data_IF_827313623082
#
_entry.id   IF_827313623082
#
_cell.length_a   1.000
_cell.length_b   1.000
_cell.length_c   1.000
_cell.angle_alpha   90.00
_cell.angle_beta   90.00
_cell.angle_gamma   90.00
#
_symmetry.space_group_name_H-M   'P 1'
#
loop_
_entity.id
_entity.type
_entity.pdbx_description
1 polymer ?
#
# COMPACT_ATOMS: atom_id res chain seq x y z
N UNK A 1 10.95 -1.52 16.94
CA UNK A 1 11.27 -2.20 15.62
C UNK A 1 10.22 -2.26 14.64
N UNK A 2 9.17 -2.95 15.04
CA UNK A 2 7.84 -2.61 13.86
C UNK A 2 8.02 -1.44 13.36
N UNK A 3 8.02 -0.15 13.94
CA UNK A 3 7.44 0.80 13.18
C UNK A 3 8.73 1.55 12.04
N UNK A 4 9.93 1.20 12.25
CA UNK A 4 11.13 1.56 11.87
C UNK A 4 11.15 0.72 10.39
N UNK A 5 10.43 -0.78 10.69
CA UNK A 5 10.32 -1.19 9.19
C UNK A 5 9.27 -0.75 8.28
N UNK A 6 8.21 -0.40 9.23
CA UNK A 6 7.03 -0.27 8.49
C UNK A 6 7.40 1.06 7.61
N UNK A 7 8.03 1.84 8.10
CA UNK A 7 8.16 3.60 7.44
C UNK A 7 9.02 2.88 6.69
N UNK A 8 10.46 2.47 6.79
CA UNK A 8 11.95 2.43 5.89
C UNK A 8 11.38 1.19 4.48
N UNK A 9 10.08 0.31 5.07
CA UNK A 9 9.44 -0.73 4.47
C UNK A 9 8.73 -0.15 3.22
N UNK A 10 7.84 0.68 3.17
CA UNK A 10 6.70 1.73 2.51
C UNK A 10 7.56 2.28 1.87
N UNK A 11 8.23 3.74 2.32
CA UNK A 11 9.06 4.57 1.29
C UNK A 11 9.89 3.81 0.12
N UNK A 12 10.61 3.02 0.40
CA UNK A 12 11.57 1.98 -0.17
C UNK A 12 10.37 1.47 -1.45
N UNK A 13 9.32 0.43 -1.18
CA UNK A 13 8.39 -0.39 -2.09
C UNK A 13 7.70 0.83 -2.89
N UNK A 14 7.26 2.19 -2.48
CA UNK A 14 6.12 2.87 -3.18
C UNK A 14 7.09 3.47 -3.93
N UNK A 15 8.63 4.33 -3.44
CA UNK A 15 9.09 5.00 -4.13
C UNK A 15 10.59 4.09 -5.09
N UNK A 16 10.62 2.58 -4.81
CA UNK A 16 11.53 2.05 -5.72
C UNK A 16 10.79 1.17 -6.57
N UNK A 17 9.48 0.62 -6.12
CA UNK A 17 8.94 -0.96 -6.98
C UNK A 17 7.51 0.12 -7.45
N UNK A 18 6.93 1.21 -7.10
CA UNK A 18 5.82 1.86 -8.22
C UNK A 18 6.52 3.24 -8.22
N UNK A 19 7.67 3.80 -8.06
CA UNK A 19 8.09 5.39 -8.81
C UNK A 19 9.02 4.66 -9.80
N UNK A 20 9.73 3.96 -9.52
CA UNK A 20 11.07 3.58 -10.64
C UNK A 20 10.91 2.43 -11.37
N UNK A 21 10.49 0.89 -10.79
CA UNK A 21 10.61 -0.30 -11.44
C UNK A 21 9.36 0.02 -12.32
N UNK A 22 8.15 0.27 -11.53
CA UNK A 22 6.66 0.24 -12.38
C UNK A 22 6.60 1.20 -14.06
N UNK A 23 7.37 2.32 -14.20
CA UNK A 23 7.71 2.80 -15.42
C UNK A 23 8.39 2.32 -15.97
N UNK A 24 9.58 0.95 -15.45
CA UNK A 24 10.89 0.66 -16.40
C UNK A 24 10.28 -0.54 -17.30
N UNK A 25 9.60 -1.26 -16.16
CA UNK A 25 8.89 -2.28 -16.99
C UNK A 25 7.69 -1.97 -18.15
N UNK A 26 7.05 -1.23 -17.16
CA UNK A 26 5.74 -0.68 -18.46
C UNK A 26 5.94 0.42 -18.94
N UNK A 27 6.77 1.23 -19.40
CA UNK A 27 7.32 1.79 -20.40
C UNK A 27 8.64 1.38 -21.35
N UNK A 28 9.90 1.34 -20.69
CA UNK A 28 10.90 1.11 -20.38
C UNK A 28 11.39 0.49 -21.92
N UNK A 29 10.58 -0.76 -21.99
CA UNK A 29 10.30 -1.84 -23.61
C UNK A 29 9.13 -1.38 -24.41
N UNK A 30 7.89 -0.81 -24.23
CA UNK A 30 7.29 -0.65 -25.13
C UNK A 30 6.57 0.68 -25.41
N UNK A 31 7.71 1.61 -24.74
CA UNK A 31 7.28 3.14 -25.09
C UNK A 31 6.01 3.51 -24.60
N UNK A 32 6.21 5.11 -24.75
CA UNK A 32 5.41 6.36 -24.25
C UNK A 32 3.93 5.13 -25.11
N UNK A 33 2.52 5.64 -24.60
CA UNK A 33 1.18 5.58 -25.11
C UNK A 33 0.56 7.05 -24.75
N UNK A 34 -0.87 6.78 -25.36
CA UNK A 34 -1.72 7.19 -25.60
C UNK A 34 -2.78 6.64 -24.86
N UNK A 35 -4.12 7.27 -25.04
CA UNK A 35 -5.21 6.33 -23.93
C UNK A 35 -5.68 5.15 -24.41
N UNK A 36 -5.07 4.47 -25.58
CA UNK A 36 -5.17 3.31 -26.00
C UNK A 36 -3.90 2.63 -25.49
N UNK A 37 -3.89 1.32 -25.04
CA UNK A 37 -2.50 0.56 -24.71
C UNK A 37 -3.06 -0.23 -26.21
N UNK A 38 -1.47 -0.53 -26.49
CA UNK A 38 -1.23 -1.82 -27.50
C UNK A 38 -1.44 -3.46 -26.64
N UNK A 39 -1.84 -4.31 -27.07
CA UNK A 39 -1.35 -5.32 -26.07
C UNK A 39 -0.23 -6.13 -25.79
N UNK A 40 1.25 -5.48 -26.30
CA UNK A 40 2.10 -5.25 -25.53
C UNK A 40 1.87 -4.40 -24.21
N UNK A 41 1.91 -3.31 -24.47
CA UNK A 41 1.86 -2.34 -23.35
C UNK A 41 0.79 -2.82 -21.87
N UNK A 42 -0.64 -2.93 -22.80
CA UNK A 42 -1.05 -3.54 -21.41
C UNK A 42 -0.44 -4.87 -20.42
N UNK A 43 -0.01 -6.06 -21.27
CA UNK A 43 0.67 -6.81 -20.45
C UNK A 43 1.60 -6.27 -19.59
N UNK A 44 2.82 -5.54 -20.27
CA UNK A 44 3.87 -4.41 -18.94
C UNK A 44 3.19 -3.74 -18.32
N UNK A 45 2.39 -3.16 -18.48
CA UNK A 45 1.53 -2.55 -17.44
C UNK A 45 1.17 -3.53 -16.14
N UNK A 46 0.94 -4.44 -16.64
CA UNK A 46 -0.07 -5.23 -15.53
C UNK A 46 1.18 -6.00 -14.85
N UNK A 47 1.94 -6.56 -15.70
CA UNK A 47 3.35 -7.61 -15.17
C UNK A 47 3.78 -6.24 -14.41
N UNK A 48 4.00 -5.03 -14.46
CA UNK A 48 4.44 -3.81 -13.50
C UNK A 48 3.65 -3.87 -12.29
N UNK A 49 2.44 -3.75 -12.40
CA UNK A 49 1.56 -3.89 -11.07
C UNK A 49 1.63 -4.92 -10.21
N UNK A 50 1.54 -6.54 -10.68
CA UNK A 50 2.06 -7.43 -10.20
C UNK A 50 2.97 -7.64 -8.93
N UNK A 51 4.31 -7.27 -9.53
CA UNK A 51 5.60 -7.04 -9.38
C UNK A 51 5.48 -5.76 -8.04
N UNK A 52 4.83 -4.41 -8.27
CA UNK A 52 4.58 -3.68 -6.96
C UNK A 52 4.02 -4.45 -6.23
N UNK A 53 2.87 -5.31 -6.39
CA UNK A 53 1.99 -5.81 -5.41
C UNK A 53 2.80 -7.29 -4.46
N UNK A 54 3.61 -7.75 -5.22
CA UNK A 54 4.63 -8.83 -4.84
C UNK A 54 5.55 -8.25 -3.84
N UNK A 55 6.24 -7.14 -4.40
CA UNK A 55 6.94 -6.20 -2.85
C UNK A 55 6.47 -5.38 -2.07
N UNK A 56 5.20 -5.22 -2.20
CA UNK A 56 4.50 -4.68 -0.95
C UNK A 56 3.74 -5.53 0.17
N UNK A 57 3.59 -6.90 -0.79
CA UNK A 57 2.52 -7.70 0.09
C UNK A 57 3.96 -8.17 1.00
N UNK A 58 5.09 -8.86 0.29
CA UNK A 58 6.42 -9.16 1.12
C UNK A 58 7.16 -8.21 2.35
N UNK A 59 6.52 -7.62 1.89
CA UNK A 59 7.18 -6.04 2.97
C UNK A 59 5.90 -5.74 3.97
N UNK A 60 5.30 -6.40 3.52
CA UNK A 60 3.84 -5.23 4.53
C UNK A 60 3.91 -7.03 5.56
N UNK A 61 3.35 -8.43 5.26
CA UNK A 61 3.77 -9.26 6.15
C UNK A 61 5.07 -9.75 6.56
N UNK A 62 6.15 -9.41 5.89
CA UNK A 62 7.38 -9.57 6.85
C UNK A 62 7.42 -8.01 8.01
N UNK A 63 6.61 -7.31 8.01
CA UNK A 63 6.56 -6.38 9.08
C UNK A 63 5.68 -6.33 10.52
N UNK A 64 4.42 -7.49 9.72
CA UNK A 64 3.83 -8.56 10.49
C UNK A 64 3.91 -9.44 10.99
N UNK A 65 4.92 -9.68 10.63
CA UNK A 65 5.40 -11.42 11.67
C UNK A 65 5.67 -10.90 12.92
N UNK A 66 6.36 -9.48 12.91
CA UNK A 66 6.53 -9.06 14.65
C UNK A 66 5.39 -9.31 15.51
N UNK A 67 4.06 -8.98 14.71
CA UNK A 67 2.83 -8.81 15.64
C UNK A 67 2.06 -9.93 15.69
N UNK A 68 2.28 -10.96 14.72
CA UNK A 68 1.43 -12.55 14.33
C UNK A 68 2.15 -13.30 13.77
N UNK A 69 3.63 -13.98 13.53
CA UNK A 69 4.22 -14.64 13.32
C UNK A 69 3.55 -14.76 11.30
N UNK A 70 3.18 -14.02 10.57
CA UNK A 70 2.03 -14.13 9.39
C UNK A 70 3.31 -14.22 8.78
N UNK A 71 3.42 -15.12 7.80
CA UNK A 71 4.58 -15.74 6.56
C UNK A 71 4.60 -14.54 5.53
N UNK A 72 5.21 -14.41 4.52
CA UNK A 72 5.57 -13.22 4.12
C UNK A 72 4.48 -13.06 2.69
N UNK A 73 4.15 -14.24 2.32
CA UNK A 73 3.45 -14.31 0.85
C UNK A 73 1.48 -14.58 1.22
N UNK A 74 1.53 -14.57 2.40
CA UNK A 74 0.47 -14.85 3.29
C UNK A 74 -0.88 -13.32 3.04
N UNK A 75 -1.86 -14.34 2.36
CA UNK A 75 -2.76 -13.18 1.59
C UNK A 75 -2.76 -12.55 0.52
N UNK A 76 -1.61 -12.92 -0.21
CA UNK A 76 -1.18 -12.21 -1.11
C UNK A 76 -2.13 -12.29 -2.68
N UNK A 77 -3.05 -13.54 -2.61
CA UNK A 77 -4.25 -13.72 -3.80
C UNK A 77 -5.27 -12.36 -3.85
N UNK A 78 -6.02 -11.67 -3.06
CA UNK A 78 -6.67 -11.22 -2.98
C UNK A 78 -5.98 -9.43 -3.42
N UNK A 79 -4.38 -9.13 -3.44
CA UNK A 79 -4.16 -8.35 -4.32
C UNK A 79 -3.23 -8.53 -5.64
N UNK A 80 -3.54 -9.83 -5.83
CA UNK A 80 -2.64 -10.10 -7.59
C UNK A 80 -3.90 -10.37 -8.28
N UNK A 81 -5.55 -10.33 -7.54
CA UNK A 81 -6.40 -10.39 -8.14
C UNK A 81 -6.82 -9.04 -8.42
N UNK A 82 -7.36 -8.32 -7.20
CA UNK A 82 -8.28 -7.45 -7.10
C UNK A 82 -7.70 -6.08 -7.47
N UNK A 83 -6.25 -5.76 -7.11
CA UNK A 83 -5.31 -4.73 -7.54
C UNK A 83 -5.42 -4.21 -9.13
N UNK A 84 -4.57 -5.29 -9.48
CA UNK A 84 -4.57 -5.00 -11.33
C UNK A 84 -5.98 -5.08 -11.77
N UNK A 85 -7.23 -5.39 -11.15
CA UNK A 85 -8.54 -5.48 -12.12
C UNK A 85 -9.29 -3.70 -11.52
N UNK A 86 -9.08 -3.94 -10.65
CA UNK A 86 -9.22 -2.36 -9.96
C UNK A 86 -9.16 -1.17 -10.71
N UNK A 87 -6.84 -1.88 -10.69
CA UNK A 87 -6.77 -0.39 -11.43
C UNK A 87 -6.84 -0.42 -12.90
N UNK A 88 -7.28 -1.14 -13.47
CA UNK A 88 -7.99 -1.02 -15.13
C UNK A 88 -9.14 -0.38 -15.08
N UNK A 89 -9.90 -0.73 -14.19
CA UNK A 89 -11.16 -0.51 -14.35
C UNK A 89 -11.22 0.95 -13.96
N UNK A 90 -10.32 1.52 -13.29
CA UNK A 90 -10.04 3.14 -13.03
C UNK A 90 -9.48 4.06 -14.66
N UNK A 91 -8.74 2.99 -15.31
CA UNK A 91 -7.77 3.01 -16.51
C UNK A 91 -9.07 3.26 -17.47
N UNK A 92 -10.03 2.64 -18.03
CA UNK A 92 -10.67 2.13 -19.05
C UNK A 92 -11.93 2.99 -18.58
N UNK A 93 -12.14 3.20 -17.69
CA UNK A 93 -13.75 3.96 -17.02
C UNK A 93 -13.39 5.69 -17.09
N UNK A 94 -12.31 6.21 -16.51
CA UNK A 94 -11.91 8.01 -16.01
C UNK A 94 -11.12 8.06 -16.06
N UNK A 95 -10.31 6.98 -16.82
CA UNK A 95 -8.97 7.76 -17.29
C UNK A 95 -7.52 7.97 -16.25
N UNK A 96 -6.11 8.02 -16.67
CA UNK A 96 -5.57 8.79 -15.64
C UNK A 96 -5.80 9.97 -14.99
N UNK A 97 -5.72 10.16 -13.41
CA UNK A 97 -5.22 9.80 -12.01
C UNK A 97 -6.46 8.87 -11.61
N UNK A 98 -7.08 8.45 -12.39
CA UNK A 98 -7.91 7.16 -11.63
C UNK A 98 -8.06 5.37 -11.36
N UNK A 99 -6.96 5.38 -12.04
CA UNK A 99 -5.95 4.03 -12.00
C UNK A 99 -5.31 4.28 -10.99
N UNK A 100 -4.37 4.82 -10.54
CA UNK A 100 -3.78 5.09 -9.56
C UNK A 100 -4.51 5.55 -8.18
N UNK A 101 -5.83 6.08 -8.36
CA UNK A 101 -6.68 6.22 -7.22
C UNK A 101 -7.68 4.95 -6.91
N UNK A 102 -8.06 4.27 -7.96
CA UNK A 102 -8.26 2.90 -7.58
C UNK A 102 -7.45 1.63 -6.92
N UNK A 103 -6.35 1.92 -7.62
CA UNK A 103 -5.30 0.82 -6.96
C UNK A 103 -4.99 1.07 -5.46
N UNK A 104 -5.04 2.12 -4.95
CA UNK A 104 -4.52 2.73 -3.55
C UNK A 104 -5.70 1.97 -3.10
N UNK A 105 -7.01 2.62 -3.39
CA UNK A 105 -8.33 2.12 -2.45
C UNK A 105 -8.38 0.57 -2.52
N UNK A 106 -8.33 -0.26 -3.54
CA UNK A 106 -8.04 -1.73 -3.53
C UNK A 106 -6.85 -2.36 -2.61
N UNK A 107 -5.88 -1.54 -2.09
CA UNK A 107 -4.84 -2.19 -1.44
C UNK A 107 -5.37 -1.52 -0.03
N UNK A 108 -6.31 -0.66 0.34
CA UNK A 108 -6.74 -0.31 1.71
C UNK A 108 -7.85 -0.88 1.81
N UNK A 109 -8.50 -1.59 0.89
CA UNK A 109 -9.75 -2.30 1.31
C UNK A 109 -9.06 -3.63 1.81
N UNK A 110 -8.46 -3.92 0.96
CA UNK A 110 -7.74 -5.70 1.36
C UNK A 110 -7.08 -5.70 2.31
N UNK A 111 -5.99 -4.77 2.40
CA UNK A 111 -5.28 -4.15 3.93
C UNK A 111 -6.69 -4.60 5.49
N UNK A 112 -7.85 -3.77 5.19
CA UNK A 112 -9.38 -3.43 5.72
C UNK A 112 -9.25 -4.86 6.47
N UNK A 113 -9.57 -5.78 5.48
CA UNK A 113 -10.53 -7.04 6.06
C UNK A 113 -9.09 -7.90 6.33
N UNK A 114 -7.90 -8.01 5.77
CA UNK A 114 -6.70 -9.19 6.24
C UNK A 114 -5.66 -8.75 7.30
N UNK A 115 -5.88 -7.55 7.71
CA UNK A 115 -4.91 -6.98 8.94
C UNK A 115 -6.48 -7.01 10.22
N UNK A 116 -7.32 -6.73 10.53
CA UNK A 116 -8.51 -7.20 10.80
C UNK A 116 -8.50 -7.62 12.30
N UNK A 117 -7.68 -9.31 12.50
CA UNK A 117 -7.63 -9.75 13.16
C UNK A 117 -6.64 -9.17 14.62
N UNK A 118 -5.43 -8.32 13.60
CA UNK A 118 -4.12 -7.41 14.07
C UNK A 118 -4.39 -6.29 15.13
N UNK A 119 -5.42 -5.88 15.08
CA UNK A 119 -5.88 -4.52 15.48
C UNK A 119 -7.19 -4.31 16.51
N UNK A 120 -6.86 -3.88 17.79
CA UNK A 120 -7.86 -3.08 19.15
C UNK A 120 -9.27 -3.23 18.99
N UNK A 121 -9.70 -2.46 17.39
CA UNK A 121 -10.69 -1.38 16.97
C UNK A 121 -11.47 -2.15 15.37
N UNK A 122 -11.85 -2.97 15.30
CA UNK A 122 -11.69 -3.56 13.99
C UNK A 122 -12.69 -2.84 13.05
N UNK A 123 -13.35 -2.15 13.90
CA UNK A 123 -14.62 -1.25 12.65
C UNK A 123 -14.13 0.11 12.62
N UNK A 124 -12.98 0.70 13.50
CA UNK A 124 -11.81 2.06 13.59
C UNK A 124 -11.27 1.68 12.33
N UNK A 125 -10.95 0.63 12.49
CA UNK A 125 -9.57 0.06 11.31
C UNK A 125 -10.32 0.29 9.83
N UNK A 126 -11.30 -0.59 9.69
CA UNK A 126 -11.62 -0.47 8.13
C UNK A 126 -11.46 1.11 7.35
N UNK A 127 -12.22 2.25 8.22
CA UNK A 127 -12.62 3.56 7.52
C UNK A 127 -10.70 3.67 8.19
N UNK A 128 -10.24 3.82 8.81
CA UNK A 128 -8.33 4.83 8.87
C UNK A 128 -7.82 3.93 7.53
N UNK A 129 -8.44 2.82 7.14
CA UNK A 129 -7.55 2.22 6.22
C UNK A 129 -7.84 2.82 4.79
N UNK A 130 -9.30 2.41 4.39
CA UNK A 130 -9.58 3.57 3.58
C UNK A 130 -9.49 4.97 3.20
N UNK A 131 -9.00 5.64 4.63
CA UNK A 131 -9.00 6.95 4.59
C UNK A 131 -7.83 7.28 4.40
N UNK A 132 -6.85 7.00 4.93
CA UNK A 132 -5.47 6.58 4.84
C UNK A 132 -5.26 6.25 3.55
N UNK A 133 -5.34 5.36 2.65
CA UNK A 133 -5.14 4.72 1.60
C UNK A 133 -5.53 6.10 0.21
N UNK A 134 -6.16 6.47 0.65
CA UNK A 134 -7.51 7.99 -0.19
C UNK A 134 -6.64 8.67 0.10
N UNK A 135 -6.10 9.18 1.11
CA UNK A 135 -5.35 10.64 1.16
C UNK A 135 -3.96 10.43 0.77
N UNK A 136 -3.20 9.17 0.67
CA UNK A 136 -2.29 8.91 0.03
C UNK A 136 -2.04 8.49 -1.91
N UNK A 137 -3.43 8.41 -2.02
CA UNK A 137 -3.83 8.95 -3.25
C UNK A 137 -3.88 10.19 -3.96
N UNK A 138 -4.78 10.57 -2.95
CA UNK A 138 -4.91 12.30 -3.58
C UNK A 138 -3.32 12.88 -3.24
N UNK A 139 -2.84 12.85 -2.10
CA UNK A 139 -1.30 13.53 -2.42
C UNK A 139 -0.11 13.06 -3.22
N UNK A 140 -0.41 11.82 -3.68
CA UNK A 140 0.17 11.32 -4.98
C UNK A 140 0.04 11.79 -5.89
N UNK A 141 -1.35 12.00 -6.36
CA UNK A 141 -2.03 12.76 -7.62
C UNK A 141 -1.78 14.22 -7.74
N UNK A 142 -2.11 14.59 -6.66
CA UNK A 142 -1.83 16.29 -6.20
C UNK A 142 -0.54 16.95 -6.52
N UNK A 143 0.59 15.99 -5.86
CA UNK A 143 1.69 16.51 -6.01
C UNK A 143 2.43 15.94 -7.33
N UNK A 144 1.91 14.96 -8.10
CA UNK A 144 2.81 14.72 -9.36
C UNK A 144 2.20 14.83 -10.34
N UNK A 145 0.93 15.20 -10.28
CA UNK A 145 0.51 16.42 -11.93
C UNK A 145 0.78 17.37 -11.48
N UNK A 146 0.84 18.30 -10.16
CA UNK A 146 1.71 19.57 -9.84
C UNK A 146 2.87 19.94 -10.16
N UNK A 147 3.69 19.02 -9.91
CA UNK A 147 4.77 18.90 -10.03
C UNK A 147 5.34 18.12 -11.49
N UNK A 148 4.11 17.72 -12.44
CA UNK A 148 4.46 17.70 -13.81
C UNK A 148 4.23 18.77 -14.87
N UNK A 149 3.32 19.61 -14.43
CA UNK A 149 2.79 20.88 -15.61
C UNK A 149 4.11 22.12 -14.91
N UNK A 150 4.61 21.86 -13.57
CA UNK A 150 5.75 23.01 -13.40
C UNK A 150 6.73 22.69 -13.97
N UNK A 151 7.45 21.37 -13.75
CA UNK A 151 8.84 21.15 -13.83
C UNK A 151 9.45 20.14 -15.07
N UNK A 152 8.33 19.37 -15.12
CA UNK A 152 8.69 18.50 -16.36
C UNK A 152 7.99 18.08 -17.61
N UNK A 153 6.72 18.62 -17.59
CA UNK A 153 5.99 18.47 -18.48
C UNK A 153 6.62 18.53 -20.02
N UNK A 154 7.92 18.91 -20.54
CA UNK A 154 8.58 19.24 -21.67
C UNK A 154 9.56 17.99 -21.75
N UNK A 155 9.58 17.32 -20.50
CA UNK A 155 10.78 16.22 -20.56
C UNK A 155 9.66 14.80 -21.35
N UNK A 156 10.83 13.88 -22.07
CA UNK A 156 10.25 13.38 -23.26
C UNK A 156 10.18 11.92 -22.76
N UNK A 157 9.53 10.48 -23.00
CA UNK A 157 10.22 9.22 -22.87
C UNK A 157 10.01 9.31 -21.60
N UNK A 158 11.02 7.59 -21.30
CA UNK A 158 11.09 7.46 -20.19
C UNK A 158 11.46 8.41 -19.33
N UNK A 159 12.50 9.39 -19.30
CA UNK A 159 12.23 10.59 -18.09
C UNK A 159 11.24 11.16 -17.54
N UNK A 160 10.22 11.40 -18.54
CA UNK A 160 9.22 12.24 -17.94
C UNK A 160 8.52 10.88 -17.15
N UNK A 161 8.28 9.59 -17.48
CA UNK A 161 7.53 8.99 -16.96
C UNK A 161 8.70 8.31 -15.88
N UNK A 162 9.71 8.51 -15.33
CA UNK A 162 10.08 8.27 -14.23
C UNK A 162 9.60 9.86 -13.64
N UNK A 163 10.30 10.59 -13.75
CA UNK A 163 10.12 11.95 -13.47
C UNK A 163 8.39 11.70 -12.53
N UNK A 164 7.31 11.59 -13.17
CA UNK A 164 5.69 11.44 -12.97
C UNK A 164 5.41 10.26 -12.24
N UNK A 165 6.17 9.74 -12.35
CA UNK A 165 5.96 8.17 -11.11
C UNK A 165 6.61 8.41 -10.19
N UNK A 166 7.85 8.83 -10.06
CA UNK A 166 8.29 8.98 -8.69
C UNK A 166 7.71 10.56 -7.53
N UNK A 167 7.40 11.23 -8.45
CA UNK A 167 6.60 12.61 -7.68
C UNK A 167 5.63 11.68 -7.28
N UNK A 168 4.55 11.04 -7.95
CA UNK A 168 3.68 10.60 -7.44
C UNK A 168 3.67 9.60 -6.27
N UNK A 169 4.72 8.77 -6.19
CA UNK A 169 4.74 8.10 -5.33
C UNK A 169 5.48 7.47 -4.36
N UNK A 170 6.70 9.30 -4.20
CA UNK A 170 7.33 9.51 -3.10
C UNK A 170 6.45 9.90 -1.62
N UNK A 171 5.38 11.08 -2.34
CA UNK A 171 4.13 11.32 -1.78
C UNK A 171 3.38 10.73 -0.71
N UNK A 172 2.93 9.54 -1.59
CA UNK A 172 1.99 8.58 -1.13
C UNK A 172 2.44 7.53 -0.17
N UNK A 173 3.81 7.61 -0.97
CA UNK A 173 4.81 7.00 0.74
C UNK A 173 5.17 7.55 1.71
N UNK A 174 4.96 8.54 1.71
CA UNK A 174 5.00 9.52 2.79
C UNK A 174 3.65 9.11 3.79
N UNK A 175 2.26 9.28 2.96
CA UNK A 175 1.53 9.47 3.32
C UNK A 175 1.24 8.08 4.08
N UNK A 176 1.21 7.18 3.41
CA UNK A 176 1.14 5.11 3.60
C UNK A 176 1.73 5.17 5.01
N UNK A 177 3.10 5.43 5.07
CA UNK A 177 4.01 5.60 5.71
C UNK A 177 4.29 6.02 7.41
N UNK A 178 3.34 7.55 7.93
CA UNK A 178 3.32 8.12 8.94
C UNK A 178 1.82 8.18 9.06
N UNK A 179 0.70 7.80 8.35
CA UNK A 179 -0.55 8.09 8.17
C UNK A 179 -0.66 6.61 9.32
N UNK A 180 0.14 5.82 8.58
CA UNK A 180 -0.36 4.00 9.24
C UNK A 180 0.56 3.83 10.47
N UNK A 181 2.15 4.88 10.60
CA UNK A 181 2.65 4.64 11.61
C UNK A 181 1.56 5.41 12.98
N UNK A 182 1.33 5.99 12.91
CA UNK A 182 0.32 6.91 14.07
C UNK A 182 -0.95 5.93 13.98
N UNK A 183 -1.56 5.51 13.03
CA UNK A 183 -2.79 4.42 13.32
C UNK A 183 -2.29 3.39 13.85
N UNK A 184 -1.16 2.79 14.12
CA UNK A 184 -0.56 1.38 14.47
C UNK A 184 -0.40 1.42 15.95
N UNK A 185 0.64 2.84 16.19
CA UNK A 185 0.66 3.06 17.80
C UNK A 185 -0.83 2.92 18.17
N UNK A 186 -2.04 3.26 18.03
CA UNK A 186 -3.06 3.09 18.82
C UNK A 186 -4.14 1.61 18.46
N UNK A 187 -3.42 0.87 17.60
CA UNK A 187 -4.67 0.28 17.10
C UNK A 187 -3.73 -1.42 16.73
N UNK A 188 -2.47 -1.31 17.00
CA UNK A 188 -2.07 -2.82 16.70
C UNK A 188 -1.79 -3.05 17.90
N UNK A 189 -1.82 -4.84 18.15
CA UNK A 189 -1.92 -5.83 19.13
C UNK A 189 -0.27 -6.23 18.68
N UNK A 190 0.64 -5.58 20.02
CA UNK A 190 1.96 -6.34 19.85
C UNK A 190 1.80 -7.67 20.53
N UNK A 191 2.93 -8.73 20.69
CA UNK A 191 3.02 -9.91 21.91
C UNK A 191 3.43 -9.15 22.52
N UNK A 192 4.36 -8.05 23.31
CA UNK A 192 4.38 -7.44 24.44
C UNK A 192 2.96 -6.98 25.46
N UNK A 193 1.91 -6.95 24.18
CA UNK A 193 0.50 -6.04 24.88
C UNK A 193 0.20 -7.53 25.78
N UNK A 194 -0.16 -8.61 25.44
CA UNK A 194 -0.78 -9.42 25.85
C UNK A 194 0.22 -10.94 27.41
N UNK A 195 1.55 -9.92 28.20
CA UNK A 195 2.03 -10.21 29.10
C UNK A 195 1.35 -9.48 30.16
N UNK A 196 1.05 -8.11 29.89
CA UNK A 196 0.60 -7.32 31.15
C UNK A 196 -1.26 -7.78 31.44
N UNK A 197 -1.72 -8.19 30.52
CA UNK A 197 -3.06 -9.11 31.00
C UNK A 197 -3.39 -10.57 31.71
N UNK A 198 -1.72 -10.98 31.41
CA UNK A 198 -1.69 -12.56 31.70
C UNK A 198 -1.16 -12.03 33.75
N UNK A 199 -0.56 -10.66 33.97
CA UNK A 199 -0.20 -10.68 35.27
C UNK A 199 -1.32 -10.22 36.08
N UNK A 200 -2.17 -9.69 35.50
CA UNK A 200 -3.16 -9.13 36.23
C UNK A 200 -4.62 -9.97 36.55
N UNK A 201 -4.38 -11.33 36.05
CA UNK A 201 -5.72 -12.45 36.22
C UNK A 201 -5.27 -13.86 37.21
N UNK A 202 -4.66 -13.23 38.16
CA UNK A 202 -4.32 -14.48 38.98
C UNK A 202 -4.43 -14.16 40.48
N UNK A 203 -5.68 -13.60 41.05
CA UNK A 203 -6.77 -13.93 42.71
C UNK A 203 -7.48 -13.28 42.60
N UNK A 204 -8.47 -14.58 42.32
CA UNK A 204 -9.15 -14.70 43.61
C UNK A 204 -9.89 -15.86 43.44
N UNK A 205 -9.18 -17.23 43.88
CA UNK A 205 -10.38 -18.44 44.43
C UNK A 205 -11.04 -17.74 45.53
N UNK A 206 -12.00 -18.10 45.76
CA UNK A 206 -12.74 -17.99 46.84
C UNK A 206 -12.99 -19.57 46.85
N UNK A 207 -12.91 -20.00 48.38
CA UNK A 207 -13.02 -21.33 48.67
C UNK A 207 -14.88 -21.52 49.46
N UNK A 208 -15.58 -22.15 48.38
CA UNK A 208 -16.86 -22.02 48.76
C UNK A 208 -17.37 -23.28 50.33
N UNK A 209 -17.85 -22.15 50.98
CA UNK A 209 -17.68 -22.62 52.14
C UNK A 209 -19.08 -23.75 52.39
N UNK A 210 -19.02 -24.74 53.33
CA UNK A 210 -19.66 -25.60 53.72
C UNK A 210 -21.42 -25.82 53.70
#
# INVERSE_FOLDING_TARGET
MFFKKWITGNLAVYAGSLGFLHPLIAHGLTGDHDKLLTTPQFIMHTLSVIVFVLFLVRMQNNTFQMAGKRKPLTGIWPFLFFTPWVFWLGYYTLFVPFDILFMFLSIGIINAIQLKSQVKFPAKWVWQCMIGYFLAAVAGIVIGLGAYLLYYKDLQGIARDMATWLSISIPAALVTAYYFKYIFAIQIILPEDGAFDKASGQQTHFPKAA
#
